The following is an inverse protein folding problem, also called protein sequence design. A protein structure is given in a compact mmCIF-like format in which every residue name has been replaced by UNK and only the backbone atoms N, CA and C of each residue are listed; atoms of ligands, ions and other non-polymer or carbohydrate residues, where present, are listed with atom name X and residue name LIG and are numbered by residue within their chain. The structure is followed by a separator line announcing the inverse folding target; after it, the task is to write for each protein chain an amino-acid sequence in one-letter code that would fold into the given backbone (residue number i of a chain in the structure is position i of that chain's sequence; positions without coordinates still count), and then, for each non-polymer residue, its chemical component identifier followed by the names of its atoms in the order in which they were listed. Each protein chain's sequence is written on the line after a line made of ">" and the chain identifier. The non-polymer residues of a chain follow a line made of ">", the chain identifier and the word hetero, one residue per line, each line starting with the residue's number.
data_IF_645491953027
#
_entry.id   IF_645491953027
#
_cell.length_a   1.000
_cell.length_b   1.000
_cell.length_c   1.000
_cell.angle_alpha   90.00
_cell.angle_beta   90.00
_cell.angle_gamma   90.00
#
_symmetry.space_group_name_H-M   'P 1'
#
loop_
_entity.id
_entity.type
_entity.pdbx_description
1 polymer ?
#
# COMPACT_ATOMS: atom_id res chain seq x y z
N UNK A 1 28.13 1.21 28.06
CA UNK A 1 26.56 1.55 27.54
C UNK A 1 25.83 0.26 26.33
N UNK A 2 25.47 0.53 26.20
CA UNK A 2 24.08 -0.27 25.49
C UNK A 2 24.22 -0.38 24.28
N UNK A 3 24.55 -1.53 23.04
CA UNK A 3 25.31 -1.75 21.82
C UNK A 3 24.30 -0.88 21.00
N UNK A 4 23.02 -1.00 21.78
CA UNK A 4 21.63 -0.28 20.72
C UNK A 4 21.54 1.16 20.92
N UNK A 5 21.80 1.49 21.71
CA UNK A 5 21.92 2.91 21.92
C UNK A 5 23.43 3.75 20.76
N UNK A 6 24.51 3.28 20.71
CA UNK A 6 25.47 3.52 20.70
C UNK A 6 25.04 3.52 18.56
N UNK A 7 24.59 2.68 18.12
CA UNK A 7 24.78 2.37 16.89
C UNK A 7 23.07 3.03 16.08
N UNK A 8 22.31 3.89 16.90
CA UNK A 8 21.28 4.65 16.46
C UNK A 8 21.47 5.08 14.85
N UNK A 9 22.27 5.43 15.29
CA UNK A 9 22.62 6.40 13.59
C UNK A 9 23.11 5.83 12.31
N UNK A 10 23.78 4.55 13.06
CA UNK A 10 23.73 3.23 12.17
C UNK A 10 22.76 3.11 11.10
N UNK A 11 21.42 3.23 11.46
CA UNK A 11 19.64 2.97 11.21
C UNK A 11 19.89 4.06 10.20
N UNK A 12 19.63 5.31 10.58
CA UNK A 12 19.05 6.56 10.08
C UNK A 12 20.34 6.42 8.56
N UNK A 13 21.79 6.26 9.30
CA UNK A 13 22.18 6.08 7.25
C UNK A 13 21.52 5.10 6.59
N UNK A 14 21.30 4.26 7.02
CA UNK A 14 20.62 2.62 6.25
C UNK A 14 19.78 3.58 5.06
N UNK A 15 18.80 4.10 6.59
CA UNK A 15 17.53 4.28 5.61
C UNK A 15 17.26 5.43 4.77
N UNK A 16 18.53 6.33 5.14
CA UNK A 16 18.39 7.24 3.88
C UNK A 16 18.71 6.88 2.35
N UNK A 17 19.36 5.57 2.56
CA UNK A 17 19.82 4.90 1.04
C UNK A 17 18.27 4.52 0.43
N UNK A 18 17.01 4.45 0.87
CA UNK A 18 16.03 3.82 0.41
C UNK A 18 14.89 5.15 0.38
N UNK A 19 14.87 6.25 0.28
CA UNK A 19 14.29 7.42 -0.20
C UNK A 19 13.48 7.78 -1.09
N UNK A 20 13.20 7.17 -1.88
CA UNK A 20 12.72 6.11 -3.38
C UNK A 20 11.70 5.83 -3.35
N UNK A 21 10.61 5.14 -3.05
CA UNK A 21 10.13 4.15 -2.81
C UNK A 21 9.28 4.34 -2.43
N UNK A 22 7.64 5.60 -2.01
CA UNK A 22 6.86 6.06 -1.65
C UNK A 22 6.80 5.45 -0.39
N UNK A 23 7.33 5.12 0.84
CA UNK A 23 7.17 4.94 2.19
C UNK A 23 7.85 5.69 2.80
N UNK A 24 6.91 6.07 4.06
CA UNK A 24 7.32 7.25 4.59
C UNK A 24 8.99 6.59 5.41
N UNK A 25 9.54 7.80 5.99
CA UNK A 25 10.91 7.51 6.38
C UNK A 25 11.21 7.47 7.86
N UNK A 26 9.65 7.82 8.77
CA UNK A 26 9.39 7.18 10.00
C UNK A 26 9.14 5.52 10.25
N UNK A 27 8.63 5.41 9.18
CA UNK A 27 8.01 3.81 9.40
C UNK A 27 9.62 2.76 8.80
N UNK A 28 10.29 3.38 7.85
CA UNK A 28 11.33 2.12 7.43
C UNK A 28 12.38 2.77 9.29
N UNK A 29 12.89 3.89 9.60
CA UNK A 29 13.41 3.96 10.59
C UNK A 29 12.81 3.24 12.04
N UNK A 30 11.70 3.00 12.01
CA UNK A 30 10.89 1.88 13.28
C UNK A 30 11.58 1.11 12.66
N UNK A 31 11.18 0.14 11.36
CA UNK A 31 11.25 -1.22 11.22
C UNK A 31 12.77 -1.23 11.17
N UNK A 32 14.10 -0.14 10.66
CA UNK A 32 15.53 -0.32 10.99
C UNK A 32 15.63 -0.42 12.48
N UNK A 33 15.00 0.50 13.47
CA UNK A 33 15.47 0.21 14.84
C UNK A 33 14.90 -1.52 15.68
N UNK A 34 14.00 -1.74 15.13
CA UNK A 34 13.34 -3.16 15.78
C UNK A 34 14.47 -4.27 14.83
N UNK A 35 15.10 -4.31 13.63
CA UNK A 35 16.26 -5.17 13.24
C UNK A 35 17.85 -4.82 14.39
N UNK A 36 17.97 -3.48 14.82
CA UNK A 36 18.73 -3.15 15.49
C UNK A 36 18.80 -3.88 16.71
N UNK A 37 17.59 -3.57 17.56
CA UNK A 37 17.14 -4.55 18.49
C UNK A 37 17.48 -5.39 18.65
N UNK A 38 17.06 -6.37 17.49
CA UNK A 38 17.14 -7.91 17.51
C UNK A 38 18.66 -7.90 16.87
N UNK A 39 19.45 -7.23 16.79
CA UNK A 39 20.81 -7.58 16.78
C UNK A 39 21.53 -7.36 17.77
N UNK A 40 21.19 -6.31 18.98
CA UNK A 40 21.75 -6.13 19.55
C UNK A 40 21.75 -7.31 21.00
N UNK A 41 20.13 -7.63 20.85
CA UNK A 41 20.26 -8.92 21.89
C UNK A 41 20.51 -10.30 21.52
N UNK A 42 21.06 -10.77 19.85
CA UNK A 42 21.52 -11.91 19.73
C UNK A 42 23.05 -11.95 18.90
N UNK A 43 23.75 -10.72 19.38
CA UNK A 43 25.02 -10.67 19.15
C UNK A 43 26.19 -11.44 20.40
N UNK A 44 26.61 -11.73 19.54
CA UNK A 44 27.66 -12.85 20.27
C UNK A 44 29.52 -12.02 19.63
N UNK A 45 29.77 -11.50 20.99
CA UNK A 45 31.36 -11.51 21.00
C UNK A 45 32.36 -12.37 19.57
N UNK A 46 32.35 -13.31 20.35
CA UNK A 46 32.85 -15.25 19.92
C UNK A 46 33.21 -15.22 18.70
N UNK A 47 31.57 -14.63 17.78
CA UNK A 47 31.92 -14.76 15.92
C UNK A 47 33.22 -13.80 15.65
N UNK A 48 33.77 -12.87 16.25
CA UNK A 48 34.69 -12.21 15.96
C UNK A 48 34.34 -11.00 14.64
N UNK A 49 33.14 -10.83 14.40
CA UNK A 49 32.95 -10.12 13.46
C UNK A 49 32.08 -8.69 14.41
N UNK A 50 32.86 -7.32 13.75
CA UNK A 50 31.79 -5.94 14.08
C UNK A 50 30.71 -6.42 14.40
N UNK A 51 30.05 -5.56 15.35
CA UNK A 51 28.69 -5.32 15.54
C UNK A 51 28.40 -4.51 14.43
N UNK A 52 28.28 -3.50 13.84
CA UNK A 52 27.99 -3.00 12.80
C UNK A 52 27.50 -3.62 11.32
N UNK A 53 28.73 -4.90 11.25
CA UNK A 53 28.32 -5.63 10.17
C UNK A 53 27.40 -6.45 10.39
N UNK A 54 26.89 -7.03 11.41
CA UNK A 54 26.32 -8.04 11.67
C UNK A 54 24.84 -6.92 12.41
N UNK A 55 24.65 -6.82 12.77
CA UNK A 55 23.48 -5.38 12.63
C UNK A 55 22.82 -4.84 11.20
N UNK A 56 24.30 -4.70 10.36
CA UNK A 56 23.50 -4.32 8.92
C UNK A 56 22.52 -4.99 7.90
N UNK A 57 22.98 -6.47 8.57
CA UNK A 57 22.19 -7.42 7.40
C UNK A 57 20.82 -7.63 8.50
N UNK A 58 20.51 -7.52 9.97
CA UNK A 58 19.21 -7.66 10.82
C UNK A 58 18.03 -6.39 10.48
N UNK A 59 19.17 -4.85 10.26
CA UNK A 59 18.38 -3.71 9.91
C UNK A 59 17.89 -3.77 8.37
N UNK A 60 18.41 -4.23 7.27
CA UNK A 60 18.11 -4.12 6.14
C UNK A 60 17.26 -5.31 5.89
N UNK A 61 17.46 -6.49 6.98
CA UNK A 61 16.02 -7.84 6.44
C UNK A 61 14.66 -6.99 7.06
N UNK A 62 14.68 -5.99 8.31
CA UNK A 62 13.45 -5.91 8.72
C UNK A 62 12.90 -4.70 7.91
N UNK A 63 13.63 -3.36 7.46
CA UNK A 63 13.20 -2.64 6.54
C UNK A 63 12.55 -3.46 4.94
N UNK A 64 13.54 -4.16 4.70
CA UNK A 64 12.91 -5.18 3.46
C UNK A 64 11.96 -5.89 3.67
N UNK A 65 11.30 -5.96 5.09
CA UNK A 65 9.82 -7.27 5.14
C UNK A 65 9.08 -6.05 5.32
N UNK A 66 8.97 -4.92 5.98
CA UNK A 66 8.42 -3.42 6.19
C UNK A 66 7.78 -2.97 4.82
N UNK A 67 9.02 -2.93 3.90
CA UNK A 67 8.57 -2.45 2.27
C UNK A 67 7.46 -3.66 1.68
N UNK A 68 7.80 -4.74 2.21
CA UNK A 68 7.23 -5.86 1.21
C UNK A 68 5.50 -5.68 2.04
N UNK A 69 5.27 -5.61 3.15
CA UNK A 69 4.18 -5.34 3.88
C UNK A 69 3.12 -4.32 3.08
N UNK A 70 3.71 -3.21 2.70
CA UNK A 70 2.93 -1.70 2.28
C UNK A 70 3.05 -2.03 0.69
N UNK A 71 3.97 -2.96 0.03
CA UNK A 71 3.07 -2.91 -1.09
C UNK A 71 1.53 -3.02 -1.88
N UNK A 72 1.41 -2.20 -2.22
CA UNK A 72 -0.54 -2.48 -2.31
C UNK A 72 -0.43 -3.53 -3.24
N UNK A 73 0.03 -4.08 -4.16
CA UNK A 73 -0.09 -5.90 -4.82
C UNK A 73 1.29 -6.92 -3.84
N UNK A 74 0.51 -7.99 -3.56
CA UNK A 74 1.25 -8.91 -2.13
C UNK A 74 1.34 -9.75 -3.25
N UNK A 75 2.92 -9.99 -3.52
CA UNK A 75 3.48 -10.81 -4.76
C UNK A 75 4.05 -12.38 -3.59
N UNK A 76 4.16 -13.18 -4.51
CA UNK A 76 4.83 -14.34 -4.14
C UNK A 76 5.92 -14.42 -4.04
N UNK A 77 6.60 -14.88 -2.92
CA UNK A 77 8.14 -15.00 -3.23
C UNK A 77 8.87 -15.55 -4.48
N UNK A 78 8.51 -15.78 -5.28
CA UNK A 78 8.64 -16.71 -6.52
C UNK A 78 8.86 -15.38 -7.36
N UNK A 79 7.90 -14.21 -7.20
CA UNK A 79 7.95 -13.56 -8.66
C UNK A 79 8.76 -12.38 -8.15
N UNK A 80 9.19 -12.17 -6.32
CA UNK A 80 9.84 -11.34 -6.08
C UNK A 80 11.08 -11.56 -6.37
N UNK A 81 11.68 -13.13 -6.85
CA UNK A 81 13.10 -13.73 -7.14
C UNK A 81 13.17 -13.42 -8.42
N UNK A 82 12.35 -13.72 -8.93
CA UNK A 82 11.82 -13.22 -11.11
C UNK A 82 12.43 -11.96 -11.07
N UNK A 83 11.44 -10.86 -10.52
CA UNK A 83 11.59 -9.61 -10.31
C UNK A 83 13.14 -8.99 -9.95
N UNK A 84 13.63 -9.42 -9.34
CA UNK A 84 15.13 -9.37 -8.88
C UNK A 84 15.87 -10.17 -9.57
N UNK A 85 15.84 -11.23 -10.67
CA UNK A 85 17.00 -11.64 -11.74
C UNK A 85 16.58 -10.79 -12.71
N UNK A 86 15.23 -10.15 -13.39
CA UNK A 86 15.16 -9.33 -14.30
C UNK A 86 15.73 -8.02 -13.78
N UNK A 87 16.08 -7.44 -12.97
CA UNK A 87 16.74 -6.27 -12.94
C UNK A 87 18.12 -6.15 -13.14
N UNK A 88 18.89 -7.50 -13.08
CA UNK A 88 20.54 -8.09 -13.17
C UNK A 88 20.04 -8.31 -14.47
N UNK A 89 19.21 -8.44 -15.26
CA UNK A 89 19.04 -9.20 -16.80
C UNK A 89 18.52 -8.96 -17.40
N UNK A 90 18.34 -7.34 -17.85
CA UNK A 90 17.80 -6.61 -18.70
C UNK A 90 17.64 -7.07 -20.10
N UNK A 91 18.84 -7.39 -20.60
CA UNK A 91 19.17 -8.00 -21.56
C UNK A 91 18.63 -9.18 -22.12
N UNK A 92 18.28 -9.91 -21.10
CA UNK A 92 18.10 -11.42 -21.34
C UNK A 92 16.62 -11.22 -22.12
N UNK A 93 16.37 -12.26 -22.94
CA UNK A 93 14.97 -12.79 -23.49
C UNK A 93 14.34 -13.15 -21.92
N UNK A 94 12.77 -13.05 -22.07
CA UNK A 94 12.26 -13.71 -21.07
C UNK A 94 11.89 -14.60 -21.34
N UNK A 95 12.43 -15.96 -22.24
CA UNK A 95 12.35 -17.18 -22.44
C UNK A 95 14.11 -17.57 -22.01
N UNK A 96 15.02 -16.84 -21.76
CA UNK A 96 15.96 -17.72 -21.25
C UNK A 96 16.06 -17.04 -19.83
N UNK A 97 15.37 -15.96 -18.84
CA UNK A 97 14.92 -16.13 -17.74
C UNK A 97 13.99 -17.00 -17.03
N UNK A 98 13.65 -17.46 -18.33
CA UNK A 98 12.18 -18.30 -17.97
C UNK A 98 12.90 -20.17 -17.35
N UNK A 99 13.92 -20.51 -18.80
CA UNK A 99 14.67 -21.31 -18.52
C UNK A 99 15.84 -21.25 -16.97
N UNK A 100 16.72 -20.43 -16.52
CA UNK A 100 17.43 -19.93 -15.86
C UNK A 100 16.92 -19.90 -14.57
N UNK A 101 15.36 -19.68 -14.34
CA UNK A 101 15.00 -19.97 -12.76
C UNK A 101 13.79 -21.00 -12.70
N UNK A 102 13.72 -22.01 -13.98
CA UNK A 102 12.99 -23.15 -13.57
C UNK A 102 10.99 -22.71 -13.69
N UNK A 103 10.92 -21.77 -14.14
CA UNK A 103 9.43 -21.45 -14.38
C UNK A 103 8.93 -21.22 -16.04
N UNK A 104 7.71 -20.87 -16.27
CA UNK A 104 7.19 -20.35 -17.47
C UNK A 104 7.20 -18.81 -17.80
N UNK A 105 7.79 -18.10 -19.26
CA UNK A 105 7.54 -17.18 -19.87
C UNK A 105 6.43 -16.16 -19.44
N UNK A 106 5.30 -16.84 -18.94
CA UNK A 106 3.99 -16.07 -18.60
C UNK A 106 4.33 -15.37 -17.27
N UNK A 107 4.85 -16.67 -16.44
CA UNK A 107 5.22 -16.03 -15.09
C UNK A 107 6.22 -15.25 -15.09
N UNK A 108 7.33 -15.03 -15.79
CA UNK A 108 8.39 -13.95 -15.93
C UNK A 108 7.75 -12.69 -16.56
N UNK A 109 6.52 -13.18 -17.24
CA UNK A 109 6.12 -11.80 -18.13
C UNK A 109 4.79 -10.75 -17.15
N UNK A 110 4.56 -12.08 -16.24
CA UNK A 110 3.10 -11.37 -15.15
C UNK A 110 4.56 -10.55 -13.66
N UNK A 111 5.98 -11.11 -13.96
CA UNK A 111 7.07 -10.46 -12.73
C UNK A 111 7.18 -8.89 -13.59
N UNK A 112 6.97 -9.36 -14.50
CA UNK A 112 7.55 -7.94 -15.58
C UNK A 112 6.84 -6.96 -15.42
N UNK A 113 5.66 -7.34 -15.46
CA UNK A 113 4.08 -6.00 -15.40
C UNK A 113 4.26 -5.77 -13.68
N UNK A 114 4.43 -6.43 -13.03
CA UNK A 114 4.44 -6.15 -11.67
C UNK A 114 5.89 -5.46 -11.34
N UNK A 115 7.18 -5.25 -12.19
CA UNK A 115 8.28 -4.72 -11.52
C UNK A 115 7.84 -3.20 -12.22
N UNK A 116 7.04 -2.78 -13.03
CA UNK A 116 6.14 -1.80 -13.25
C UNK A 116 5.68 -0.93 -12.24
N UNK A 117 6.26 0.38 -11.58
CA UNK A 117 5.86 1.06 -10.59
C UNK A 117 4.07 1.43 -11.02
N UNK A 118 3.43 0.84 -9.68
CA UNK A 118 2.12 1.37 -9.78
C UNK A 118 2.15 2.78 -9.42
N UNK A 119 0.96 3.76 -10.20
CA UNK A 119 1.17 4.76 -10.65
C UNK A 119 -0.07 5.33 -9.25
N UNK A 120 0.11 6.73 -8.48
CA UNK A 120 -1.28 7.15 -8.03
C UNK A 120 -2.08 7.82 -8.97
N UNK A 121 -4.08 7.24 -8.74
CA UNK A 121 -4.62 7.29 -9.63
C UNK A 121 -4.55 9.30 -9.46
N UNK A 122 -4.31 9.89 -8.16
CA UNK A 122 -4.16 11.34 -7.84
C UNK A 122 -3.40 12.08 -8.28
N UNK A 123 -2.20 11.69 -9.14
CA UNK A 123 -1.42 12.20 -9.70
C UNK A 123 -2.30 13.45 -11.15
N UNK A 124 -1.49 14.40 -10.59
CA UNK A 124 -1.56 15.05 -12.20
C UNK A 124 -1.00 15.13 -13.25
N UNK A 125 -2.15 14.91 -14.41
CA UNK A 125 -1.84 14.59 -15.93
C UNK A 125 -1.02 14.99 -16.57
N UNK A 126 -0.35 14.69 -17.97
CA UNK A 126 0.84 14.93 -18.54
C UNK A 126 0.48 16.19 -18.65
N UNK A 127 -0.98 16.90 -19.01
CA UNK A 127 -1.50 18.32 -19.72
C UNK A 127 -1.34 19.13 -18.60
N UNK A 128 -0.91 19.13 -17.07
CA UNK A 128 -0.39 20.04 -16.65
C UNK A 128 -1.61 20.98 -15.59
N UNK A 129 -2.64 20.50 -15.55
CA UNK A 129 -4.06 21.09 -15.58
C UNK A 129 -4.58 20.26 -13.77
N UNK A 130 -5.65 21.02 -13.62
CA UNK A 130 -6.38 20.20 -12.24
C UNK A 130 -6.91 18.26 -12.45
N UNK A 131 -6.50 17.75 -13.83
CA UNK A 131 -7.02 16.86 -13.70
C UNK A 131 -6.21 15.66 -13.26
N UNK A 132 -6.59 14.60 -12.34
CA UNK A 132 -5.82 13.74 -12.13
C UNK A 132 -5.95 12.69 -12.86
N UNK A 133 -4.82 11.82 -12.91
CA UNK A 133 -4.93 10.58 -13.77
C UNK A 133 -6.52 9.22 -13.27
N UNK A 134 -6.79 9.46 -12.54
CA UNK A 134 -8.20 9.13 -12.44
C UNK A 134 -9.55 9.17 -13.35
N UNK A 135 -9.09 10.57 -13.97
CA UNK A 135 -10.29 11.07 -14.67
C UNK A 135 -9.97 10.69 -15.74
N UNK A 136 -9.04 10.02 -16.20
CA UNK A 136 -8.46 9.53 -17.71
C UNK A 136 -8.88 8.07 -17.72
N UNK A 137 -9.14 7.47 -16.59
CA UNK A 137 -9.10 5.93 -16.25
C UNK A 137 -10.73 6.23 -16.59
N UNK A 138 -11.90 5.16 -17.65
CA UNK A 138 -12.87 5.34 -17.75
C UNK A 138 -13.61 4.42 -16.92
N UNK A 139 -14.25 4.76 -16.10
CA UNK A 139 -15.45 4.24 -15.68
C UNK A 139 -16.11 3.25 -15.63
N UNK A 140 -16.01 1.96 -16.63
CA UNK A 140 -16.30 0.81 -16.96
C UNK A 140 -16.91 0.41 -15.89
N UNK A 141 -18.30 0.13 -15.94
CA UNK A 141 -18.71 -0.83 -14.68
C UNK A 141 -19.51 -0.30 -13.48
N UNK A 142 -18.57 0.98 -13.03
CA UNK A 142 -18.57 1.12 -11.66
C UNK A 142 -19.68 2.58 -11.81
N UNK A 143 -19.79 3.27 -12.65
CA UNK A 143 -20.91 4.19 -12.67
C UNK A 143 -22.05 4.23 -12.98
N UNK A 144 -22.21 2.88 -13.64
CA UNK A 144 -23.47 2.26 -13.65
C UNK A 144 -24.43 1.48 -12.70
N UNK A 145 -23.48 0.88 -11.71
CA UNK A 145 -23.75 -0.16 -10.77
C UNK A 145 -23.90 0.88 -9.51
N UNK A 146 -23.15 1.81 -9.34
CA UNK A 146 -23.23 2.94 -8.33
C UNK A 146 -24.26 4.14 -8.64
N UNK A 147 -24.81 4.45 -10.02
CA UNK A 147 -25.99 5.00 -10.47
C UNK A 147 -27.30 3.93 -10.12
N UNK A 148 -27.73 2.81 -10.18
CA UNK A 148 -28.24 1.92 -9.39
C UNK A 148 -28.31 1.61 -8.46
N UNK A 149 -27.58 1.68 -7.42
CA UNK A 149 -27.43 1.47 -6.23
C UNK A 149 -28.10 2.64 -5.53
N UNK A 150 -27.60 3.73 -6.40
CA UNK A 150 -27.92 5.15 -6.05
C UNK A 150 -29.98 5.19 -6.04
N UNK A 151 -30.47 4.90 -7.16
CA UNK A 151 -31.82 4.42 -7.61
C UNK A 151 -32.28 3.85 -6.84
N UNK A 152 -31.90 3.05 -5.95
CA UNK A 152 -32.41 1.62 -5.25
C UNK A 152 -32.99 2.38 -3.95
N UNK A 153 -32.71 3.57 -3.69
CA UNK A 153 -32.74 4.12 -2.11
C UNK A 153 -33.66 4.79 -2.18
N UNK A 154 -34.50 5.22 -0.92
CA UNK A 154 -35.33 5.95 -1.22
C UNK A 154 -35.12 7.28 -0.84
N UNK A 155 -36.34 8.22 -0.91
CA UNK A 155 -35.86 9.96 -0.86
C UNK A 155 -35.18 10.27 0.60
N UNK A 156 -35.26 9.61 1.36
CA UNK A 156 -34.21 10.16 2.68
C UNK A 156 -33.08 9.28 2.86
N UNK A 157 -33.05 8.67 1.99
CA UNK A 157 -31.31 7.47 2.23
C UNK A 157 -30.93 8.25 1.15
N UNK A 158 -31.27 8.74 -0.09
CA UNK A 158 -30.66 9.37 -1.01
C UNK A 158 -30.35 10.72 -0.63
N UNK A 159 -30.87 11.19 0.09
CA UNK A 159 -30.86 13.02 0.70
C UNK A 159 -29.51 13.12 1.53
N UNK A 160 -29.77 11.77 2.27
CA UNK A 160 -28.83 11.26 3.67
C UNK A 160 -27.35 10.69 2.80
N UNK A 161 -27.13 10.78 1.49
CA UNK A 161 -25.67 10.62 0.84
C UNK A 161 -25.57 11.63 0.09
N UNK A 162 -26.69 12.19 -0.64
CA UNK A 162 -26.12 13.55 -0.78
C UNK A 162 -24.86 14.56 0.28
N UNK A 163 -25.47 14.72 1.32
CA UNK A 163 -25.39 15.51 2.37
C UNK A 163 -24.05 15.23 2.74
N UNK A 164 -24.03 13.48 3.55
CA UNK A 164 -22.56 13.15 3.60
C UNK A 164 -21.71 12.92 2.45
N UNK A 165 -21.86 12.23 1.77
CA UNK A 165 -20.88 12.27 0.85
C UNK A 165 -20.40 13.40 -0.39
N UNK A 166 -21.25 14.22 -0.68
CA UNK A 166 -21.21 14.84 -1.72
C UNK A 166 -21.51 16.23 -1.27
N UNK A 167 -21.68 16.63 -0.07
CA UNK A 167 -21.51 17.93 0.43
C UNK A 167 -20.80 17.44 2.14
N UNK A 168 -20.17 16.76 2.48
CA UNK A 168 -19.10 16.48 3.29
C UNK A 168 -19.50 16.56 4.79
N UNK A 169 -20.99 16.90 4.65
CA UNK A 169 -21.38 17.11 6.21
C UNK A 169 -20.42 15.64 7.25
N UNK A 170 -20.47 15.93 8.43
CA UNK A 170 -19.82 14.82 9.03
C UNK A 170 -21.07 14.18 9.99
N UNK A 171 -20.97 12.70 10.32
CA UNK A 171 -21.90 12.75 11.39
C UNK A 171 -22.76 13.59 12.53
N UNK A 172 -21.82 14.17 13.22
CA UNK A 172 -22.78 15.20 14.34
C UNK A 172 -23.31 16.73 13.69
N UNK A 173 -23.07 16.62 12.49
CA UNK A 173 -23.17 17.54 11.44
C UNK A 173 -24.93 17.54 11.16
N UNK A 174 -24.60 16.22 10.63
CA UNK A 174 -26.25 15.28 9.93
C UNK A 174 -26.98 15.66 11.46
N UNK A 175 -27.04 15.18 12.26
CA UNK A 175 -27.49 14.73 13.47
C UNK A 175 -27.94 16.04 13.90
N UNK A 176 -27.28 17.23 13.84
CA UNK A 176 -27.51 18.02 14.54
C UNK A 176 -28.53 18.93 13.52
N UNK A 177 -28.56 18.66 12.21
CA UNK A 177 -29.59 19.50 10.64
C UNK A 177 -30.62 18.79 10.80
N UNK A 178 -30.83 17.24 11.42
CA UNK A 178 -31.41 16.51 11.43
C UNK A 178 -32.58 16.40 12.78
N UNK A 179 -31.77 16.69 13.51
CA UNK A 179 -32.81 16.56 14.87
C UNK A 179 -32.62 15.60 15.68
N UNK A 180 -31.50 14.28 15.22
CA UNK A 180 -31.40 12.99 15.57
C UNK A 180 -29.94 13.47 16.46
N UNK A 181 -29.65 11.58 17.07
CA UNK A 181 -28.75 11.84 17.77
C UNK A 181 -27.67 10.82 16.70
N UNK A 182 -26.68 11.12 17.16
CA UNK A 182 -25.18 10.96 16.01
C UNK A 182 -25.11 9.28 15.90
N UNK A 183 -25.79 8.80 17.26
CA UNK A 183 -25.81 7.10 16.94
C UNK A 183 -26.79 6.15 15.85
N UNK A 184 -27.76 7.47 15.72
CA UNK A 184 -29.25 7.10 14.91
C UNK A 184 -28.75 7.42 13.46
N UNK A 185 -27.82 8.36 13.32
CA UNK A 185 -27.24 8.90 11.85
C UNK A 185 -25.71 7.26 11.47
N UNK A 186 -25.35 7.03 12.52
CA UNK A 186 -24.26 6.11 12.54
C UNK A 186 -25.16 4.58 11.93
N UNK A 187 -26.49 4.33 12.51
CA UNK A 187 -27.07 3.18 12.33
C UNK A 187 -27.37 3.11 10.78
N UNK A 188 -27.94 4.45 10.67
CA UNK A 188 -28.87 4.58 8.94
C UNK A 188 -27.61 4.67 8.40
N UNK A 189 -26.55 5.34 8.35
CA UNK A 189 -25.40 5.43 7.07
C UNK A 189 -24.83 4.18 6.92
N UNK A 190 -24.66 3.03 8.45
CA UNK A 190 -24.14 2.01 8.09
C UNK A 190 -25.50 0.89 7.45
N UNK A 191 -26.61 0.74 7.73
CA UNK A 191 -27.71 0.33 6.70
C UNK A 191 -27.87 0.68 5.45
N UNK A 192 -27.61 1.90 4.87
CA UNK A 192 -27.94 2.95 3.56
C UNK A 192 -26.68 2.34 2.78
N UNK A 193 -25.08 2.22 3.53
CA UNK A 193 -24.23 1.46 2.87
C UNK A 193 -24.03 0.05 2.19
N UNK A 194 -24.72 -0.88 3.09
CA UNK A 194 -24.89 -2.29 3.10
C UNK A 194 -26.19 -2.53 2.36
N UNK A 195 -26.94 -1.64 2.11
CA UNK A 195 -28.17 -1.56 0.75
C UNK A 195 -27.44 -1.38 -0.47
N UNK A 196 -27.07 -0.12 -0.81
CA UNK A 196 -25.54 0.27 -1.54
C UNK A 196 -24.93 -1.11 -2.24
N UNK A 197 -24.08 -1.68 -0.91
CA UNK A 197 -23.21 -2.25 -1.26
C UNK A 197 -23.97 -3.99 -2.28
N UNK A 198 -24.89 -4.05 -1.56
CA UNK A 198 -25.98 -5.17 -2.18
C UNK A 198 -26.13 -5.03 -3.38
N UNK A 199 -26.55 -4.15 -3.95
CA UNK A 199 -27.38 -4.17 -5.39
C UNK A 199 -25.90 -3.63 -6.59
N UNK A 200 -24.77 -3.69 -5.38
CA UNK A 200 -23.41 -3.11 -6.64
C UNK A 200 -22.72 -4.74 -6.71
N UNK A 201 -23.36 -5.78 -5.57
CA UNK A 201 -22.38 -6.53 -6.01
C UNK A 201 -23.32 -7.91 -6.44
N UNK A 202 -24.50 -7.37 -6.37
CA UNK A 202 -25.44 -8.62 -7.21
C UNK A 202 -26.38 -9.69 -6.54
N UNK A 203 -26.26 -9.24 -4.97
CA UNK A 203 -26.61 -10.39 -4.12
C UNK A 203 -27.63 -10.05 -3.14
#
# INVERSE_FOLDING_TARGET
>A
MDLFSENIDLVRRIVKKFRFRGLDEEDLLQAGLMGLHAAAKNYDPKFNVKFNTYATYYILGEIRKEMRKRNPIRLSKAIYRIIRYLRDNEDKSFEDIARALSTTRETVLLAYIYKQRVLSLNREGREGGEKELLDYVPAAGRSEAFRDALASLGDGEREFVEMRFFRNLSQAELAESWGMSQSKISRMEKKILKKMRKFMLGK
#
